data_IF_227008368722
#
_entry.id   IF_227008368722
#
_cell.length_a   1.000
_cell.length_b   1.000
_cell.length_c   1.000
_cell.angle_alpha   90.00
_cell.angle_beta   90.00
_cell.angle_gamma   90.00
#
_symmetry.space_group_name_H-M   'P 1'
#
loop_
_entity.id
_entity.type
_entity.pdbx_description
1 polymer ?
#
# COMPACT_ATOMS: atom_id res chain seq x y z
N UNK A 1 14.45 -31.43 2.42
CA UNK A 1 15.49 -30.15 2.15
C UNK A 1 15.99 -29.82 3.56
N UNK A 2 16.51 -30.32 4.57
CA UNK A 2 16.71 -30.46 6.09
C UNK A 2 16.62 -29.23 6.28
N UNK A 3 15.68 -28.51 7.21
CA UNK A 3 15.59 -27.30 8.07
C UNK A 3 16.42 -27.19 9.37
N UNK A 4 17.33 -26.48 9.48
CA UNK A 4 18.37 -26.35 10.58
C UNK A 4 17.93 -25.72 11.54
N UNK A 5 17.67 -25.89 12.97
CA UNK A 5 17.43 -25.53 13.77
C UNK A 5 18.36 -25.19 14.43
N UNK A 6 18.22 -23.95 14.75
CA UNK A 6 19.66 -23.39 15.83
C UNK A 6 19.21 -23.00 17.56
N UNK A 7 19.71 -24.03 17.88
CA UNK A 7 19.28 -24.16 20.11
C UNK A 7 20.55 -23.41 20.13
N UNK A 8 20.24 -22.21 20.60
CA UNK A 8 21.13 -21.59 21.85
C UNK A 8 21.61 -21.73 23.10
N UNK A 9 22.37 -22.81 22.87
CA UNK A 9 22.85 -23.42 23.93
C UNK A 9 23.75 -22.30 25.09
N UNK A 10 23.20 -21.20 25.88
CA UNK A 10 24.30 -20.84 26.62
C UNK A 10 25.02 -21.69 27.82
N UNK A 11 26.25 -22.35 27.31
CA UNK A 11 27.50 -23.44 28.89
C UNK A 11 27.82 -22.63 29.55
N UNK A 12 27.68 -22.42 30.58
CA UNK A 12 28.58 -21.99 31.44
C UNK A 12 28.91 -23.15 32.34
N UNK A 13 30.32 -23.62 31.78
CA UNK A 13 31.21 -24.46 32.30
C UNK A 13 31.78 -24.11 32.97
N UNK A 14 31.50 -24.92 34.98
CA UNK A 14 32.21 -25.15 35.52
C UNK A 14 32.48 -26.56 35.95
N UNK A 15 33.86 -27.07 35.88
CA UNK A 15 34.86 -27.93 35.82
C UNK A 15 34.22 -28.66 37.08
N UNK A 16 32.85 -30.05 37.71
CA UNK A 16 33.13 -31.04 38.37
C UNK A 16 31.76 -32.18 38.41
N UNK A 17 32.17 -32.86 38.14
CA UNK A 17 31.50 -34.39 37.99
C UNK A 17 29.67 -33.92 38.72
N UNK A 18 28.59 -34.25 37.69
CA UNK A 18 27.50 -34.11 38.21
C UNK A 18 26.90 -32.81 37.16
N UNK A 19 26.69 -33.01 36.18
CA UNK A 19 26.32 -31.89 35.46
C UNK A 19 24.82 -31.70 35.44
N UNK A 20 24.51 -30.74 36.04
CA UNK A 20 22.82 -30.52 36.39
C UNK A 20 22.75 -29.60 35.11
N UNK A 21 22.08 -29.44 34.31
CA UNK A 21 20.90 -28.46 33.57
C UNK A 21 20.27 -27.84 34.33
N UNK A 22 19.77 -26.43 34.57
CA UNK A 22 18.94 -25.84 35.39
C UNK A 22 18.21 -25.08 34.14
N UNK A 23 17.37 -25.42 33.80
CA UNK A 23 16.09 -25.35 32.94
C UNK A 23 15.28 -24.00 33.79
N UNK A 24 15.71 -22.84 33.90
CA UNK A 24 14.83 -21.79 34.54
C UNK A 24 13.98 -21.45 33.47
N UNK A 25 14.16 -20.61 32.50
CA UNK A 25 13.10 -20.35 31.68
C UNK A 25 13.74 -20.45 30.10
N UNK A 26 13.11 -21.31 29.38
CA UNK A 26 13.08 -21.18 28.04
C UNK A 26 11.85 -21.13 27.14
N UNK A 27 12.09 -20.05 26.56
CA UNK A 27 12.06 -19.19 25.23
C UNK A 27 12.00 -20.08 23.99
N UNK A 28 11.52 -20.55 23.10
CA UNK A 28 11.65 -20.97 21.32
C UNK A 28 11.19 -19.64 20.64
N UNK A 29 11.74 -18.87 20.00
CA UNK A 29 11.00 -18.08 18.93
C UNK A 29 11.07 -18.89 17.37
N UNK A 30 10.06 -18.66 16.67
CA UNK A 30 10.24 -19.12 15.31
C UNK A 30 10.66 -17.86 14.49
N UNK A 31 11.99 -18.16 13.65
CA UNK A 31 12.06 -16.91 12.85
C UNK A 31 11.06 -16.42 12.04
N UNK A 32 11.19 -14.63 12.13
CA UNK A 32 10.12 -13.84 11.39
C UNK A 32 10.20 -14.68 10.56
N UNK A 33 8.62 -15.26 9.63
CA UNK A 33 8.08 -15.15 8.39
C UNK A 33 7.87 -14.02 7.80
N UNK A 34 8.63 -13.54 6.72
CA UNK A 34 7.97 -12.90 6.59
C UNK A 34 6.97 -13.32 5.11
N UNK A 35 5.89 -12.64 4.54
CA UNK A 35 4.47 -13.40 4.36
C UNK A 35 4.65 -12.22 3.50
N UNK A 36 4.73 -11.83 2.04
CA UNK A 36 4.22 -10.98 1.08
C UNK A 36 2.74 -11.44 0.33
N UNK A 37 1.78 -10.55 0.33
CA UNK A 37 0.67 -11.22 -0.55
C UNK A 37 0.92 -9.59 -1.73
N UNK A 38 0.53 -10.41 -3.15
CA UNK A 38 0.64 -8.71 -4.11
C UNK A 38 -0.78 -8.62 -4.36
N UNK A 39 -1.63 -8.37 -4.63
CA UNK A 39 -2.78 -7.92 -5.61
C UNK A 39 -2.00 -7.03 -6.76
N UNK A 40 -2.74 -7.76 -7.77
CA UNK A 40 -2.78 -6.80 -9.12
C UNK A 40 -4.24 -6.69 -9.86
N UNK A 41 -4.30 -5.72 -10.90
CA UNK A 41 -5.79 -5.09 -11.32
C UNK A 41 -7.01 -6.19 -11.60
N UNK A 42 -7.45 -6.20 -11.16
CA UNK A 42 -8.69 -6.92 -11.42
C UNK A 42 -10.24 -6.55 -12.09
N UNK A 43 -9.94 -4.86 -11.65
CA UNK A 43 -11.04 -4.21 -11.89
C UNK A 43 -12.02 -4.45 -11.24
N UNK A 44 -11.86 -4.50 -9.83
CA UNK A 44 -12.93 -4.79 -8.89
C UNK A 44 -12.00 -4.51 -7.10
N UNK A 45 -13.01 -4.23 -6.06
CA UNK A 45 -12.03 -4.53 -4.82
C UNK A 45 -11.70 -5.94 -4.64
N UNK A 46 -10.69 -6.24 -4.01
CA UNK A 46 -10.00 -7.05 -3.64
C UNK A 46 -10.32 -6.87 -2.07
N UNK A 47 -9.61 -8.26 -1.14
CA UNK A 47 -9.68 -8.62 0.26
C UNK A 47 -8.32 -8.79 0.68
N UNK A 48 -8.10 -8.14 1.49
CA UNK A 48 -6.80 -9.01 2.69
C UNK A 48 -7.36 -9.27 4.13
N UNK A 49 -7.47 -10.70 4.38
CA UNK A 49 -7.50 -10.94 6.03
C UNK A 49 -6.26 -10.61 6.80
N UNK A 50 -6.38 -9.69 7.78
CA UNK A 50 -5.56 -10.17 8.46
C UNK A 50 -4.76 -11.21 9.60
N UNK A 51 -3.86 -11.76 9.39
CA UNK A 51 -3.70 -13.16 9.88
C UNK A 51 -3.51 -12.97 11.17
N UNK A 52 -3.92 -13.81 12.10
CA UNK A 52 -3.40 -14.11 13.48
C UNK A 52 -2.16 -14.14 13.89
N UNK A 53 -2.21 -12.90 15.12
CA UNK A 53 -0.54 -12.44 15.79
C UNK A 53 -0.22 -11.40 14.89
N UNK A 54 -0.40 -11.02 13.64
CA UNK A 54 -0.17 -9.91 12.82
C UNK A 54 -0.89 -8.66 13.63
N UNK A 55 -0.20 -7.85 14.10
CA UNK A 55 -0.27 -6.33 14.78
C UNK A 55 0.10 -5.51 13.87
N UNK A 56 1.06 -5.46 13.17
CA UNK A 56 1.42 -4.46 12.12
C UNK A 56 2.23 -5.16 10.65
N UNK A 57 1.57 -4.40 10.03
CA UNK A 57 2.03 -4.92 8.22
C UNK A 57 2.56 -3.79 7.58
N UNK A 58 3.43 -4.06 6.70
CA UNK A 58 4.34 -3.17 5.86
C UNK A 58 2.82 -2.91 3.75
N UNK A 59 2.55 -2.04 3.70
CA UNK A 59 1.97 -1.76 2.25
C UNK A 59 2.85 -0.97 1.30
N UNK A 60 3.10 -1.43 0.41
CA UNK A 60 3.75 -1.08 -0.75
C UNK A 60 2.44 -0.46 -1.86
N UNK A 61 2.14 0.24 -1.93
CA UNK A 61 1.31 0.33 -3.10
C UNK A 61 1.86 1.48 -3.99
N UNK A 62 1.23 1.15 -5.19
CA UNK A 62 2.06 1.56 -6.70
C UNK A 62 0.31 1.86 -7.41
N UNK A 63 0.35 3.49 -7.66
CA UNK A 63 -1.18 4.19 -8.32
C UNK A 63 -0.36 4.08 -9.89
N UNK A 64 -1.60 3.72 -10.91
CA UNK A 64 -1.88 3.28 -12.10
C UNK A 64 -1.00 4.67 -12.90
N UNK A 65 -0.64 4.64 -13.75
CA UNK A 65 -0.42 5.31 -14.63
C UNK A 65 -1.22 6.06 -15.79
N UNK A 66 -1.17 7.31 -16.05
CA UNK A 66 -2.61 7.71 -16.72
C UNK A 66 -2.49 7.24 -18.35
N UNK A 67 -3.60 7.33 -19.18
CA UNK A 67 -3.68 6.89 -20.18
C UNK A 67 -3.10 7.97 -21.65
N UNK A 68 -2.85 7.53 -22.56
CA UNK A 68 -2.69 8.22 -23.84
C UNK A 68 -3.65 8.78 -24.68
N UNK A 69 -2.98 10.26 -25.32
CA UNK A 69 -4.32 10.44 -25.97
C UNK A 69 -4.26 10.28 -27.10
N UNK A 70 -4.96 10.09 -27.81
CA UNK A 70 -5.38 9.78 -29.27
C UNK A 70 -3.83 10.05 -30.41
N UNK A 71 -3.29 11.12 -30.03
CA UNK A 71 -2.25 11.36 -30.85
C UNK A 71 -0.80 10.82 -30.12
N UNK A 72 -0.78 10.43 -29.42
CA UNK A 72 0.85 9.39 -28.45
C UNK A 72 0.95 10.80 -27.08
N UNK A 73 0.16 11.76 -27.20
CA UNK A 73 0.52 12.81 -25.91
C UNK A 73 0.49 11.70 -24.62
N UNK A 74 1.83 11.18 -23.59
CA UNK A 74 1.60 10.13 -22.84
C UNK A 74 1.07 10.60 -21.21
N UNK A 75 0.36 10.07 -20.49
CA UNK A 75 -0.15 9.90 -19.36
C UNK A 75 0.85 10.11 -18.59
N UNK A 76 0.83 10.85 -17.37
CA UNK A 76 1.52 10.91 -15.83
C UNK A 76 1.71 9.54 -15.80
N UNK A 77 2.77 9.48 -14.47
CA UNK A 77 3.33 8.62 -13.83
C UNK A 77 2.22 8.43 -12.56
N UNK A 78 1.76 7.10 -12.02
CA UNK A 78 1.35 6.79 -10.43
C UNK A 78 2.12 7.14 -9.64
N UNK A 79 1.61 7.20 -8.32
CA UNK A 79 2.85 6.99 -7.28
C UNK A 79 3.36 5.34 -6.86
N UNK A 80 4.61 5.48 -6.25
CA UNK A 80 5.11 4.24 -5.10
C UNK A 80 5.68 5.17 -4.05
N UNK A 81 4.78 3.93 -3.31
CA UNK A 81 4.66 4.63 -1.73
C UNK A 81 4.90 3.33 -0.65
N UNK A 82 5.59 3.03 -0.12
CA UNK A 82 5.75 2.26 1.14
C UNK A 82 5.44 2.86 2.81
N UNK A 83 4.20 2.73 3.00
CA UNK A 83 3.99 2.23 4.41
C UNK A 83 3.96 1.61 5.60
N UNK A 84 3.79 1.71 7.28
CA UNK A 84 3.46 0.44 7.95
C UNK A 84 1.88 0.87 8.31
N UNK A 85 1.05 0.25 8.62
CA UNK A 85 -0.12 0.13 8.98
C UNK A 85 -0.16 -1.24 10.36
N UNK A 86 -0.65 -0.54 11.21
CA UNK A 86 -1.13 -1.14 12.46
C UNK A 86 -2.65 -1.71 12.18
N UNK A 87 -2.67 -3.25 12.93
CA UNK A 87 -3.86 -3.81 11.66
C UNK A 87 -4.08 -4.34 13.38
N UNK A 88 -5.28 -4.95 13.12
CA UNK A 88 -5.55 -6.08 14.54
C UNK A 88 -5.99 -7.49 13.70
N UNK A 89 -5.56 -8.41 14.27
CA UNK A 89 -5.48 -9.90 14.06
C UNK A 89 -7.24 -10.13 13.51
N UNK A 90 -7.61 -10.71 12.23
CA UNK A 90 -8.71 -10.74 11.92
C UNK A 90 -9.45 -9.65 10.87
N UNK A 91 -8.87 -8.58 11.04
CA UNK A 91 -9.35 -7.30 10.75
C UNK A 91 -9.23 -7.58 8.86
N UNK A 92 -10.29 -7.19 8.52
CA UNK A 92 -10.65 -7.33 7.17
C UNK A 92 -9.82 -6.11 6.09
N UNK A 93 -8.98 -6.00 5.61
CA UNK A 93 -8.89 -4.63 4.54
C UNK A 93 -9.33 -4.87 3.25
N UNK A 94 -9.74 -3.66 2.42
CA UNK A 94 -10.15 -3.37 0.89
C UNK A 94 -9.14 -3.10 0.46
N UNK A 95 -8.95 -3.72 -0.80
CA UNK A 95 -7.50 -3.20 -1.74
C UNK A 95 -8.45 -2.75 -2.79
N UNK A 96 -8.26 -1.31 -3.62
CA UNK A 96 -8.32 -1.05 -4.68
C UNK A 96 -6.75 -0.99 -5.52
N UNK A 97 -7.00 -1.75 -6.30
CA UNK A 97 -5.77 -1.46 -7.52
C UNK A 97 -6.22 -0.97 -9.08
N UNK A 98 -5.95 0.34 -8.99
CA UNK A 98 -5.81 0.98 -9.88
C UNK A 98 -5.46 0.55 -11.54
N UNK A 99 -6.50 0.57 -12.54
CA UNK A 99 -6.37 0.32 -13.76
C UNK A 99 -5.51 1.99 -14.63
N UNK A 100 -4.40 1.41 -15.52
CA UNK A 100 -3.49 1.89 -16.55
C UNK A 100 -5.05 2.06 -17.95
N UNK A 101 -5.13 3.42 -18.23
CA UNK A 101 -6.16 3.32 -19.40
C UNK A 101 -5.88 2.50 -20.54
N UNK A 102 -4.41 2.89 -21.20
CA UNK A 102 -3.44 2.67 -22.14
C UNK A 102 -3.54 4.16 -23.10
N UNK A 103 -4.16 3.59 -24.41
CA UNK A 103 -4.20 5.04 -25.46
C UNK A 103 -6.35 4.64 -25.53
N UNK A 104 -6.60 5.44 -24.59
CA UNK A 104 -7.76 5.52 -24.22
C UNK A 104 -8.71 6.53 -23.27
N UNK A 105 -9.74 7.22 -23.98
CA UNK A 105 -10.42 8.44 -23.32
C UNK A 105 -11.19 7.28 -21.84
N UNK A 106 -11.66 6.11 -22.19
CA UNK A 106 -11.95 5.73 -21.05
C UNK A 106 -11.36 5.41 -19.75
N UNK A 107 -11.49 6.15 -18.78
CA UNK A 107 -11.02 5.41 -17.85
C UNK A 107 -11.37 3.92 -17.26
N UNK A 108 -11.07 3.56 -16.49
CA UNK A 108 -10.47 1.41 -16.01
C UNK A 108 -10.65 2.02 -14.28
N UNK A 109 -10.97 0.96 -13.66
CA UNK A 109 -11.57 0.84 -12.28
C UNK A 109 -10.54 1.45 -11.76
N UNK A 110 -10.68 2.16 -10.63
CA UNK A 110 -9.79 3.10 -9.48
C UNK A 110 -10.07 4.39 -9.21
N UNK A 111 -10.93 4.90 -10.06
CA UNK A 111 -11.25 6.35 -10.00
C UNK A 111 -10.41 7.68 -10.52
N UNK A 112 -9.77 6.76 -11.66
CA UNK A 112 -8.88 8.13 -12.63
C UNK A 112 -10.81 8.56 -13.44
N UNK A 113 -10.53 9.97 -13.79
CA UNK A 113 -11.51 10.82 -14.83
C UNK A 113 -11.08 10.22 -15.93
N UNK A 114 -12.16 10.25 -16.75
CA UNK A 114 -12.65 9.80 -18.59
C UNK A 114 -11.35 11.41 -19.36
N UNK A 115 -10.98 10.45 -20.07
CA UNK A 115 -10.21 12.07 -21.25
C UNK A 115 -11.68 12.12 -21.66
N UNK A 116 -11.55 13.48 -22.50
CA UNK A 116 -12.45 14.29 -22.98
C UNK A 116 -13.02 13.60 -24.50
N UNK A 117 -13.61 13.84 -25.05
CA UNK A 117 -13.84 13.23 -26.32
C UNK A 117 -13.66 14.04 -27.81
N UNK A 118 -13.81 14.22 -28.48
CA UNK A 118 -13.20 14.15 -30.05
C UNK A 118 -12.81 13.55 -30.96
N UNK A 119 -12.48 14.71 -31.97
CA UNK A 119 -11.73 13.17 -33.46
C UNK A 119 -10.51 12.83 -32.78
N UNK A 120 -9.89 13.65 -31.84
CA UNK A 120 -8.64 13.03 -31.40
C UNK A 120 -8.82 13.09 -29.63
N UNK A 121 -9.08 12.27 -29.27
CA UNK A 121 -9.82 12.14 -27.49
C UNK A 121 -8.16 12.44 -27.11
N UNK A 122 -8.61 12.66 -25.63
CA UNK A 122 -7.29 13.01 -24.54
C UNK A 122 -7.31 11.35 -23.88
N UNK A 123 -6.05 11.13 -23.10
CA UNK A 123 -6.35 10.06 -22.78
C UNK A 123 -7.07 10.30 -21.18
N UNK A 124 -7.11 8.78 -20.60
CA UNK A 124 -8.15 9.02 -19.31
C UNK A 124 -7.20 9.20 -17.97
N UNK A 125 -7.41 9.72 -16.91
CA UNK A 125 -6.59 9.33 -15.89
C UNK A 125 -6.83 7.87 -15.33
N UNK A 126 -5.32 7.95 -14.70
CA UNK A 126 -4.87 6.33 -13.90
C UNK A 126 -5.70 6.39 -12.73
N UNK A 127 -6.17 5.58 -12.59
CA UNK A 127 -6.31 5.11 -11.59
C UNK A 127 -5.65 4.76 -9.86
N UNK A 128 -6.36 5.14 -8.69
CA UNK A 128 -5.56 4.77 -7.42
C UNK A 128 -5.38 3.54 -6.79
N UNK A 129 -3.99 3.41 -6.26
CA UNK A 129 -4.35 2.15 -5.75
C UNK A 129 -4.00 2.35 -4.14
N UNK A 130 -4.96 1.79 -3.44
CA UNK A 130 -5.11 1.93 -2.14
C UNK A 130 -5.37 0.91 -1.01
N UNK A 131 -5.26 0.75 0.44
CA UNK A 131 -5.87 0.05 1.54
C UNK A 131 -6.91 0.86 2.28
N UNK A 132 -8.38 0.50 1.77
CA UNK A 132 -9.20 0.40 2.87
C UNK A 132 -9.68 -0.22 4.33
N UNK A 133 -10.39 0.44 5.32
CA UNK A 133 -11.20 0.07 6.12
C UNK A 133 -12.55 -0.59 5.90
N UNK A 134 -13.03 -0.39 4.69
CA UNK A 134 -14.16 -0.47 4.43
C UNK A 134 -14.72 -0.59 3.20
N UNK A 135 -15.51 -1.27 2.75
CA UNK A 135 -15.68 -2.30 1.34
C UNK A 135 -16.43 -0.90 0.15
N UNK A 136 -16.85 -0.11 0.89
CA UNK A 136 -17.13 1.61 0.15
C UNK A 136 -15.42 2.61 0.19
N UNK A 137 -15.01 2.50 -0.89
CA UNK A 137 -13.83 3.20 -0.85
C UNK A 137 -14.19 4.66 -0.78
N UNK A 138 -13.39 5.51 0.30
CA UNK A 138 -13.66 6.85 0.35
C UNK A 138 -12.68 7.62 1.35
N UNK A 139 -12.59 8.60 1.25
CA UNK A 139 -11.68 9.41 2.57
C UNK A 139 -11.45 9.39 3.48
N UNK A 140 -12.57 9.04 3.91
CA UNK A 140 -12.86 8.70 5.80
C UNK A 140 -12.63 7.73 6.16
N UNK A 141 -12.38 6.38 5.04
CA UNK A 141 -11.39 4.88 5.63
C UNK A 141 -10.34 4.42 4.74
N UNK A 142 -10.10 5.43 4.47
CA UNK A 142 -8.49 5.59 3.30
C UNK A 142 -7.35 5.32 4.62
N UNK A 143 -6.90 4.60 4.32
CA UNK A 143 -5.68 4.19 5.64
C UNK A 143 -4.37 4.44 4.82
N UNK A 144 -4.50 4.04 3.11
CA UNK A 144 -3.36 4.65 2.42
C UNK A 144 -4.06 4.01 0.73
N UNK A 145 -3.08 5.50 0.32
CA UNK A 145 -3.85 5.68 -1.10
C UNK A 145 -2.32 6.07 -1.72
N UNK A 146 -2.16 5.51 -3.06
CA UNK A 146 -1.11 5.92 -3.69
C UNK A 146 -1.92 6.38 -5.64
N UNK A 147 -1.29 7.83 -5.64
CA UNK A 147 -2.18 8.61 -6.85
C UNK A 147 -2.12 8.16 -7.78
N UNK A 148 -3.11 7.65 -9.04
CA UNK A 148 -2.51 7.52 -10.64
C UNK A 148 -2.20 9.01 -11.16
N UNK A 149 -1.63 9.12 -12.14
CA UNK A 149 -1.15 9.94 -13.27
C UNK A 149 -2.06 10.38 -14.09
N UNK A 150 -2.43 11.75 -14.01
CA UNK A 150 -3.05 12.19 -15.03
C UNK A 150 -2.71 11.57 -16.28
N UNK A 151 -4.25 11.72 -17.78
CA UNK A 151 -3.77 11.88 -18.66
C UNK A 151 -3.26 12.95 -19.47
N UNK A 152 -3.19 11.95 -20.99
CA UNK A 152 -2.25 13.10 -21.95
C UNK A 152 -3.52 13.71 -22.58
N UNK A 153 -3.26 15.04 -23.38
CA UNK A 153 -4.00 15.38 -23.91
C UNK A 153 -4.44 15.16 -26.05
N UNK A 154 -5.39 14.93 -26.30
CA UNK A 154 -5.48 14.66 -27.60
C UNK A 154 -4.76 15.60 -28.44
N UNK A 155 -4.29 16.61 -28.84
CA UNK A 155 -3.31 17.41 -29.33
C UNK A 155 -1.89 16.28 -30.16
N UNK A 156 -1.57 16.67 -31.20
CA UNK A 156 -0.36 16.62 -31.99
C UNK A 156 0.91 16.96 -31.81
N UNK A 157 0.88 18.53 -31.43
CA UNK A 157 2.03 19.73 -31.75
C UNK A 157 2.74 19.26 -30.07
N UNK A 158 4.06 19.06 -30.02
CA UNK A 158 4.59 19.50 -29.05
C UNK A 158 4.60 18.46 -27.95
N UNK A 159 5.61 18.32 -26.98
CA UNK A 159 6.30 17.38 -25.64
C UNK A 159 5.26 17.68 -24.34
N UNK A 160 4.71 19.05 -24.34
CA UNK A 160 4.09 20.09 -23.53
C UNK A 160 2.58 19.73 -23.38
N UNK A 161 1.99 18.62 -23.46
CA UNK A 161 0.24 18.38 -23.12
C UNK A 161 0.45 16.76 -22.51
N UNK A 162 1.31 16.38 -21.90
CA UNK A 162 1.27 15.11 -21.37
C UNK A 162 0.75 15.05 -19.78
N UNK A 163 0.39 14.06 -19.46
CA UNK A 163 -0.55 13.94 -18.25
C UNK A 163 0.80 14.54 -17.17
N UNK A 164 0.09 15.42 -15.86
CA UNK A 164 0.65 15.41 -14.70
C UNK A 164 1.23 13.87 -14.11
N UNK A 165 2.13 14.27 -12.79
CA UNK A 165 2.06 12.70 -12.37
C UNK A 165 1.59 12.95 -11.51
N UNK A 166 1.17 11.59 -10.80
CA UNK A 166 0.81 11.36 -8.88
C UNK A 166 1.50 12.07 -7.67
N UNK A 167 1.39 12.54 -6.95
CA UNK A 167 2.16 12.98 -5.55
C UNK A 167 3.12 11.73 -4.96
N UNK A 168 4.29 12.00 -5.56
CA UNK A 168 5.23 11.19 -4.97
C UNK A 168 6.66 12.18 -4.62
N UNK A 169 6.53 12.89 -4.14
CA UNK A 169 7.50 14.03 -3.34
C UNK A 169 7.24 13.86 -1.99
N UNK A 170 8.43 14.23 -1.07
CA UNK A 170 8.46 13.93 0.23
C UNK A 170 7.82 15.24 1.08
N UNK A 171 6.82 15.24 1.96
CA UNK A 171 7.32 15.91 3.15
C UNK A 171 5.98 14.93 4.15
N UNK A 172 5.91 14.02 5.59
CA UNK A 172 4.99 13.99 6.01
C UNK A 172 4.24 12.82 5.41
N UNK A 173 2.60 13.01 6.18
CA UNK A 173 1.58 12.08 5.62
C UNK A 173 0.90 12.22 4.16
N UNK A 174 1.58 12.90 3.47
CA UNK A 174 0.59 13.48 1.96
C UNK A 174 1.77 13.61 1.06
N UNK A 175 1.27 13.83 -0.08
CA UNK A 175 2.19 14.02 -1.20
C UNK A 175 1.23 14.92 -2.16
N UNK A 176 1.29 16.21 -2.51
CA UNK A 176 0.25 16.53 -3.91
C UNK A 176 0.30 15.79 -5.06
N UNK A 177 -0.04 16.07 -5.98
CA UNK A 177 0.12 15.78 -7.23
C UNK A 177 0.71 16.87 -8.02
N UNK A 178 0.85 16.41 -9.60
CA UNK A 178 1.41 17.25 -9.87
C UNK A 178 1.12 17.60 -11.18
N UNK A 179 0.93 19.14 -11.56
CA UNK A 179 0.38 19.19 -13.07
C UNK A 179 1.32 18.81 -13.75
N UNK A 180 0.41 18.88 -15.53
CA UNK A 180 0.97 18.48 -16.47
C UNK A 180 1.90 19.40 -16.88
N UNK A 181 3.40 18.39 -18.03
CA UNK A 181 4.37 19.69 -18.21
C UNK A 181 3.68 20.20 -19.50
N UNK A 182 3.78 21.65 -19.31
CA UNK A 182 3.49 22.70 -20.31
C UNK A 182 4.37 23.55 -20.45
N UNK A 183 4.73 23.80 -22.34
CA UNK A 183 5.41 24.97 -22.92
C UNK A 183 5.11 26.34 -22.17
N UNK A 184 6.06 27.20 -22.99
CA UNK A 184 5.47 28.39 -22.41
C UNK A 184 4.30 29.17 -23.25
N UNK A 185 3.75 27.94 -24.22
CA UNK A 185 2.40 28.84 -24.65
C UNK A 185 1.43 28.52 -24.52
N UNK A 186 1.80 28.04 -23.24
CA UNK A 186 -0.53 27.59 -22.38
C UNK A 186 -0.85 28.80 -22.55
N UNK A 187 -1.93 29.11 -23.41
CA UNK A 187 -3.15 29.75 -22.81
C UNK A 187 -3.59 29.74 -21.83
N UNK A 188 -4.06 31.15 -21.18
CA UNK A 188 -4.39 31.97 -20.11
C UNK A 188 -5.99 32.61 -19.98
N UNK A 189 -6.87 31.39 -20.20
CA UNK A 189 -8.59 31.90 -20.09
C UNK A 189 -8.86 32.27 -18.81
N UNK A 190 -9.58 33.51 -18.72
CA UNK A 190 -10.08 33.95 -17.23
C UNK A 190 -9.04 33.78 -15.91
N UNK A 191 -8.08 33.94 -16.42
CA UNK A 191 -6.82 34.02 -15.00
C UNK A 191 -6.12 31.82 -14.83
N UNK A 192 -7.20 31.44 -15.81
CA UNK A 192 -6.66 29.87 -15.86
C UNK A 192 -5.78 29.19 -17.13
N UNK A 193 -5.02 28.14 -16.92
CA UNK A 193 -4.74 27.53 -18.04
C UNK A 193 -5.33 26.20 -18.11
N UNK A 194 -5.02 25.74 -19.67
CA UNK A 194 -5.71 24.59 -20.44
C UNK A 194 -5.67 23.58 -19.76
N UNK A 195 -4.42 22.96 -19.17
CA UNK A 195 -4.93 22.25 -18.06
C UNK A 195 -5.20 21.82 -16.99
N UNK A 196 -5.31 20.84 -16.17
CA UNK A 196 -6.24 20.51 -15.31
C UNK A 196 -4.89 20.86 -14.14
N UNK A 197 -5.49 21.15 -12.80
CA UNK A 197 -4.51 21.86 -11.71
C UNK A 197 -4.36 20.38 -10.86
N UNK A 198 -3.11 20.58 -10.19
CA UNK A 198 -2.59 19.40 -9.40
C UNK A 198 -3.89 19.51 -7.95
N UNK A 199 -3.99 17.69 -7.92
CA UNK A 199 -4.40 17.70 -6.25
C UNK A 199 -3.46 17.96 -5.74
N UNK A 200 -3.91 18.86 -4.50
CA UNK A 200 -3.34 19.23 -2.89
C UNK A 200 -3.52 18.03 -1.64
N UNK A 201 -3.08 18.12 -1.01
CA UNK A 201 -2.98 16.83 0.48
C UNK A 201 -4.42 17.90 1.30
N UNK A 202 -5.13 18.95 0.78
CA UNK A 202 -6.63 19.37 1.34
C UNK A 202 -7.53 19.63 0.35
N UNK A 203 -7.15 19.65 -0.52
CA UNK A 203 -8.34 19.88 -2.06
C UNK A 203 -7.77 19.42 -2.87
N UNK A 204 -8.90 18.69 -3.99
CA UNK A 204 -9.46 18.58 -5.05
C UNK A 204 -8.59 19.28 -6.34
N UNK A 205 -8.02 19.10 -7.28
CA UNK A 205 -7.54 19.45 -8.74
C UNK A 205 -8.71 20.55 -9.16
N UNK A 206 -8.11 21.68 -9.63
CA UNK A 206 -9.75 22.05 -10.65
C UNK A 206 -9.52 21.94 -12.30
N UNK A 207 -10.17 21.77 -12.73
CA UNK A 207 -10.19 21.90 -14.09
C UNK A 207 -9.68 23.06 -14.96
N UNK A 208 -9.17 22.74 -15.96
CA UNK A 208 -8.65 23.47 -16.82
C UNK A 208 -9.69 24.25 -17.81
N UNK A 209 -8.98 25.79 -18.08
CA UNK A 209 -10.24 26.07 -19.02
C UNK A 209 -9.81 26.24 -20.43
N UNK A 210 -11.07 26.35 -21.17
CA UNK A 210 -10.77 26.36 -22.49
C UNK A 210 -10.15 27.61 -23.40
N UNK A 211 -9.19 27.35 -24.17
CA UNK A 211 -9.11 28.47 -24.69
C UNK A 211 -9.98 29.23 -25.72
N UNK A 212 -10.78 28.59 -26.15
CA UNK A 212 -12.21 28.88 -26.88
C UNK A 212 -13.30 28.88 -26.21
N UNK A 213 -14.17 29.54 -25.24
CA UNK A 213 -15.56 28.96 -24.77
C UNK A 213 -16.26 28.45 -25.74
N UNK A 214 -16.58 29.33 -26.84
CA UNK A 214 -17.21 29.42 -27.82
C UNK A 214 -17.44 27.21 -28.76
N UNK A 215 -16.17 26.85 -28.90
CA UNK A 215 -15.51 25.74 -29.53
C UNK A 215 -15.02 24.82 -28.04
N UNK A 216 -14.89 24.96 -27.47
CA UNK A 216 -13.95 23.89 -26.31
C UNK A 216 -14.91 23.85 -24.97
N UNK A 217 -14.81 22.77 -24.09
CA UNK A 217 -15.42 22.50 -23.04
C UNK A 217 -14.29 22.06 -21.79
N UNK A 218 -14.92 23.00 -20.76
CA UNK A 218 -13.98 23.36 -19.44
C UNK A 218 -13.60 21.72 -18.96
N UNK A 219 -12.30 21.70 -18.43
CA UNK A 219 -11.62 19.68 -17.87
C UNK A 219 -12.70 20.26 -16.66
N UNK A 220 -13.43 18.86 -16.09
CA UNK A 220 -13.85 18.41 -14.57
C UNK A 220 -13.02 18.60 -13.40
N UNK A 221 -13.50 19.09 -12.33
CA UNK A 221 -12.54 19.57 -11.46
C UNK A 221 -12.18 17.92 -10.49
N UNK A 222 -11.43 17.29 -10.34
CA UNK A 222 -11.54 16.13 -9.26
C UNK A 222 -12.07 16.18 -8.10
N UNK A 223 -12.50 15.73 -7.49
CA UNK A 223 -13.26 15.02 -6.09
C UNK A 223 -12.25 14.18 -5.02
N UNK A 224 -12.72 13.96 -3.84
CA UNK A 224 -12.32 13.13 -3.40
C UNK A 224 -12.25 11.95 -3.82
N UNK A 225 -10.94 11.12 -3.68
CA UNK A 225 -10.65 9.81 -4.42
C UNK A 225 -10.74 10.02 -6.19
N UNK A 226 -11.29 10.58 -6.03
CA UNK A 226 -12.02 10.68 -7.98
C UNK A 226 -11.16 11.92 -8.77
N UNK A 227 -10.55 11.49 -10.06
CA UNK A 227 -9.65 12.55 -11.30
C UNK A 227 -10.82 12.74 -11.56
N UNK A 228 -10.77 14.18 -12.31
CA UNK A 228 -11.88 15.53 -13.09
C UNK A 228 -12.33 14.46 -14.56
N UNK A 229 -12.93 14.87 -14.87
CA UNK A 229 -13.08 13.98 -16.19
C UNK A 229 -12.45 15.14 -17.29
N UNK A 230 -11.60 15.31 -18.30
CA UNK A 230 -11.15 16.12 -19.73
C UNK A 230 -12.18 16.80 -20.15
N UNK A 231 -12.44 18.09 -20.63
CA UNK A 231 -13.35 18.53 -21.15
C UNK A 231 -13.11 18.30 -22.74
N UNK A 232 -14.21 18.05 -23.32
CA UNK A 232 -14.48 17.70 -24.66
C UNK A 232 -15.00 18.90 -25.68
N UNK A 233 -14.42 18.55 -26.81
CA UNK A 233 -14.71 19.78 -27.63
C UNK A 233 -16.21 19.93 -28.54
N UNK A 234 -16.69 20.58 -28.71
CA UNK A 234 -17.59 21.65 -28.45
C UNK A 234 -18.82 21.26 -29.64
N UNK A 235 -18.47 20.51 -30.43
CA UNK A 235 -19.05 19.83 -31.27
C UNK A 235 -18.86 19.89 -32.96
N UNK A 236 -17.46 20.57 -33.00
CA UNK A 236 -17.40 20.95 -34.53
C UNK A 236 -15.78 19.90 -34.89
N UNK A 237 -16.08 19.33 -36.06
CA UNK A 237 -15.09 18.78 -36.84
C UNK A 237 -13.57 18.74 -36.70
N UNK A 238 -12.74 17.70 -35.92
CA UNK A 238 -11.20 18.38 -35.90
C UNK A 238 -10.51 18.46 -34.76
N UNK A 239 -11.46 18.85 -33.85
CA UNK A 239 -10.93 19.20 -32.62
C UNK A 239 -10.78 18.00 -31.22
N UNK A 240 -10.08 18.48 -30.08
CA UNK A 240 -9.24 17.64 -29.76
C UNK A 240 -9.42 17.88 -28.07
N UNK A 241 -10.31 16.50 -27.43
CA UNK A 241 -10.15 16.14 -26.00
C UNK A 241 -8.93 16.29 -24.60
N UNK A 242 -9.54 17.03 -23.93
CA UNK A 242 -7.92 17.25 -22.79
C UNK A 242 -8.19 16.22 -21.98
N UNK A 243 -6.92 15.62 -21.11
CA UNK A 243 -6.81 14.86 -20.26
C UNK A 243 -7.80 14.73 -19.40
N UNK A 244 -8.07 13.22 -18.49
CA UNK A 244 -8.64 13.46 -17.73
C UNK A 244 -7.60 13.43 -16.09
N UNK A 245 -8.09 13.89 -14.93
CA UNK A 245 -7.16 13.76 -13.88
C UNK A 245 -7.06 12.49 -13.38
N UNK A 246 -5.97 12.39 -12.57
CA UNK A 246 -5.57 10.95 -11.60
C UNK A 246 -6.32 10.60 -10.73
N UNK A 247 -6.66 9.83 -10.64
CA UNK A 247 -7.44 8.94 -9.14
C UNK A 247 -6.36 9.71 -7.72
N UNK A 248 -6.86 10.07 -6.76
CA UNK A 248 -5.64 9.79 -5.46
C UNK A 248 -6.66 9.76 -4.44
N UNK A 249 -6.22 10.65 -3.30
CA UNK A 249 -6.57 10.91 -1.86
C UNK A 249 -7.78 11.94 -2.21
N UNK A 250 -7.02 12.96 -2.77
CA UNK A 250 -7.90 14.13 -3.70
C UNK A 250 -7.05 14.07 -5.10
N UNK A 251 -8.66 13.77 -6.11
CA UNK A 251 -8.19 13.73 -7.59
C UNK A 251 -7.69 15.08 -8.15
N UNK A 252 -6.98 15.15 -9.15
CA UNK A 252 -6.47 15.87 -10.14
C UNK A 252 -7.46 15.99 -11.07
N UNK A 253 -7.56 17.66 -11.61
CA UNK A 253 -8.40 17.85 -12.43
C UNK A 253 -8.09 17.57 -13.87
N UNK A 254 -9.24 17.50 -14.89
CA UNK A 254 -9.22 17.43 -16.13
C UNK A 254 -8.79 18.37 -16.98
N UNK A 255 -8.10 18.48 -18.05
CA UNK A 255 -7.66 19.19 -18.78
C UNK A 255 -8.63 19.72 -19.48
N UNK A 256 -9.00 21.41 -20.16
CA UNK A 256 -9.73 21.53 -21.20
C UNK A 256 -9.95 20.82 -22.42
N UNK A 257 -10.69 20.81 -22.96
CA UNK A 257 -10.98 20.51 -24.60
C UNK A 257 -11.15 21.56 -25.56
N UNK A 258 -10.89 21.71 -27.19
CA UNK A 258 -11.07 22.72 -28.13
C UNK A 258 -10.07 22.44 -28.79
N UNK A 259 -10.13 23.88 -30.00
CA UNK A 259 -9.32 23.31 -31.10
C UNK A 259 -7.92 23.56 -31.29
N UNK A 260 -7.48 24.48 -31.18
CA UNK A 260 -5.97 24.92 -31.22
C UNK A 260 -5.01 23.97 -29.92
N UNK A 261 -5.87 24.36 -29.23
CA UNK A 261 -4.88 24.10 -27.77
C UNK A 261 -5.88 23.21 -26.54
N UNK A 262 -5.86 22.48 -25.82
CA UNK A 262 -6.07 21.42 -25.11
C UNK A 262 -4.82 20.92 -24.16
N UNK A 263 -5.65 21.16 -22.52
CA UNK A 263 -4.81 20.45 -21.51
C UNK A 263 -4.76 19.19 -21.45
N UNK A 264 -3.25 18.42 -20.96
CA UNK A 264 -3.42 17.23 -20.24
C UNK A 264 -4.12 17.73 -18.94
N UNK A 265 -4.23 16.46 -18.18
CA UNK A 265 -4.96 16.20 -17.06
C UNK A 265 -3.99 15.86 -15.65
N UNK A 266 -4.17 16.67 -14.85
CA UNK A 266 -3.17 16.67 -13.36
C UNK A 266 -3.10 15.23 -12.38
N UNK A 267 -2.51 14.98 -11.76
CA UNK A 267 -2.49 13.79 -11.30
C UNK A 267 -2.85 14.22 -10.13
N UNK A 268 -3.19 12.86 -9.07
CA UNK A 268 -4.16 12.52 -7.97
C UNK A 268 -2.51 13.02 -6.79
N UNK A 269 -3.70 13.55 -5.65
CA UNK A 269 -2.85 13.31 -4.50
C UNK A 269 -2.56 11.83 -3.79
N UNK A 270 -1.63 11.97 -3.08
CA UNK A 270 -1.13 10.58 -2.07
C UNK A 270 -1.66 11.09 -1.07
N UNK A 271 -1.48 9.72 0.21
CA UNK A 271 -1.95 9.39 1.16
C UNK A 271 -1.46 8.45 1.84
N UNK A 272 -1.20 8.88 3.60
CA UNK A 272 -1.04 7.47 3.97
C UNK A 272 -1.34 8.07 6.05
N UNK A 273 -2.35 7.14 6.62
CA UNK A 273 -2.87 8.02 7.81
C UNK A 273 -1.85 7.58 9.20
N UNK A 274 -0.79 6.83 8.89
CA UNK A 274 0.68 6.73 9.62
C UNK A 274 1.66 6.97 8.91
N UNK A 275 1.65 8.00 7.91
CA UNK A 275 2.81 8.41 7.31
C UNK A 275 3.56 7.48 6.18
N UNK A 276 4.22 8.14 5.59
CA UNK A 276 4.91 7.86 4.15
C UNK A 276 6.38 7.23 4.17
N UNK A 277 6.86 5.71 4.56
CA UNK A 277 7.92 5.31 5.07
C UNK A 277 8.95 5.99 3.63
N UNK A 278 8.52 5.81 2.63
CA UNK A 278 9.26 5.75 1.65
C UNK A 278 8.57 6.10 0.65
N UNK A 279 9.08 6.94 -0.93
CA UNK A 279 8.68 6.64 -1.80
C UNK A 279 9.89 6.09 -2.89
N UNK A 280 9.33 4.97 -3.51
CA UNK A 280 9.73 4.36 -4.99
C UNK A 280 9.90 4.97 -6.03
N UNK A 281 10.41 4.22 -7.17
CA UNK A 281 10.56 5.02 -8.84
C UNK A 281 8.81 4.82 -9.04
N UNK A 282 8.28 6.03 -9.61
CA UNK A 282 7.04 6.90 -10.30
C UNK A 282 6.73 5.30 -11.45
N UNK A 283 5.63 4.89 -11.52
CA UNK A 283 5.01 3.92 -11.78
C UNK A 283 5.12 4.72 -13.51
N UNK A 284 5.73 4.54 -14.26
CA UNK A 284 6.04 4.44 -15.86
C UNK A 284 5.26 4.26 -16.74
N UNK A 285 4.91 2.57 -16.29
CA UNK A 285 4.16 1.50 -17.84
C UNK A 285 3.15 1.05 -17.36
N UNK A 286 2.33 0.83 -16.41
CA UNK A 286 0.83 0.23 -16.45
C UNK A 286 0.09 0.15 -15.28
N UNK A 287 -0.51 -0.98 -14.98
CA UNK A 287 -1.37 -0.69 -13.88
C UNK A 287 -0.71 -0.59 -13.09
N UNK A 288 -1.54 -0.34 -11.78
CA UNK A 288 -0.99 -0.19 -10.12
C UNK A 288 -0.45 -1.96 -9.42
N UNK A 289 -0.14 -1.86 -8.12
CA UNK A 289 -0.82 -2.71 -7.41
C UNK A 289 -0.51 -2.50 -6.46
N UNK A 290 -0.82 -3.21 -5.04
CA UNK A 290 -0.86 -3.38 -3.89
C UNK A 290 0.34 -4.56 -3.37
N UNK A 291 1.19 -4.18 -2.72
CA UNK A 291 2.05 -5.71 -1.74
C UNK A 291 1.69 -5.36 0.04
N UNK A 292 0.68 -6.49 0.45
CA UNK A 292 1.19 -6.22 2.02
C UNK A 292 2.12 -7.35 2.47
N UNK A 293 3.39 -7.06 3.53
CA UNK A 293 3.68 -7.43 4.13
C UNK A 293 3.36 -7.41 5.56
N UNK A 294 3.42 -8.87 5.80
CA UNK A 294 3.04 -9.42 6.93
C UNK A 294 4.33 -9.52 8.04
N UNK A 295 4.59 -8.73 8.51
CA UNK A 295 5.70 -9.35 10.09
C UNK A 295 4.89 -9.67 10.74
N UNK A 296 4.85 -11.08 10.90
CA UNK A 296 4.74 -12.03 12.17
C UNK A 296 5.52 -11.91 13.75
N UNK A 297 5.55 -11.04 14.10
CA UNK A 297 6.10 -11.11 15.54
C UNK A 297 5.64 -12.57 15.67
N UNK A 298 6.75 -13.42 15.26
CA UNK A 298 6.73 -14.77 15.57
C UNK A 298 6.60 -15.27 17.18
N UNK A 299 5.32 -15.28 17.38
CA UNK A 299 4.64 -15.65 18.65
C UNK A 299 5.89 -16.97 19.43
N UNK A 300 6.45 -16.32 20.18
CA UNK A 300 7.15 -16.97 21.25
C UNK A 300 6.10 -18.33 20.95
N UNK A 301 7.00 -19.46 20.34
CA UNK A 301 6.25 -20.61 20.32
C UNK A 301 6.12 -22.04 21.44
N UNK A 302 7.08 -21.22 22.45
CA UNK A 302 7.14 -22.42 23.40
C UNK A 302 7.54 -20.93 24.28
N UNK A 303 7.24 -20.65 25.91
CA UNK A 303 7.64 -20.24 26.91
C UNK A 303 7.23 -20.99 28.21
N UNK A 304 8.21 -21.42 28.86
CA UNK A 304 8.19 -22.50 29.68
C UNK A 304 8.95 -21.35 30.70
N UNK A 305 8.19 -21.29 32.27
CA UNK A 305 9.27 -20.52 33.16
C UNK A 305 8.92 -21.51 34.67
N UNK A 306 9.67 -21.79 35.09
CA UNK A 306 9.88 -22.98 36.17
C UNK A 306 9.91 -21.72 37.38
N UNK A 307 10.20 -20.47 37.47
CA UNK A 307 9.90 -19.75 38.83
C UNK A 307 8.12 -19.17 38.35
N UNK A 308 7.15 -19.65 37.71
CA UNK A 308 6.22 -18.88 37.72
C UNK A 308 5.16 -19.99 38.04
N UNK A 309 4.44 -19.86 38.91
CA UNK A 309 3.29 -20.84 39.07
C UNK A 309 2.17 -21.08 37.93
N UNK A 310 2.04 -20.25 37.59
CA UNK A 310 1.61 -20.51 36.01
C UNK A 310 2.01 -21.32 35.35
N UNK A 311 3.10 -21.09 35.19
CA UNK A 311 3.43 -22.53 34.55
C UNK A 311 4.38 -23.50 34.88
N UNK A 312 5.03 -23.20 36.20
CA UNK A 312 5.38 -24.58 37.04
C UNK A 312 5.02 -24.14 38.40
N UNK A 313 3.82 -25.71 38.96
CA UNK A 313 3.33 -24.90 40.39
C UNK A 313 4.41 -25.67 41.24
N UNK A 314 5.48 -26.05 41.23
CA UNK A 314 6.42 -26.53 41.92
C UNK A 314 5.86 -28.10 41.83
N UNK A 315 5.23 -28.77 41.85
CA UNK A 315 5.01 -30.28 41.54
C UNK A 315 3.87 -30.95 40.38
N UNK A 316 4.32 -31.70 40.17
CA UNK A 316 3.45 -32.88 39.14
C UNK A 316 4.58 -32.70 37.60
N UNK A 317 4.10 -33.49 36.73
CA UNK A 317 4.46 -33.89 35.43
C UNK A 317 4.69 -32.93 34.66
N UNK A 318 3.35 -31.69 34.68
CA UNK A 318 3.27 -31.11 33.34
C UNK A 318 3.75 -29.94 33.70
N UNK A 319 4.29 -29.43 33.10
CA UNK A 319 5.02 -27.70 32.86
C UNK A 319 4.31 -26.90 31.59
N UNK A 320 3.34 -25.90 32.39
CA UNK A 320 2.70 -25.53 31.14
C UNK A 320 3.43 -24.15 30.26
N UNK A 321 2.55 -24.32 28.74
CA UNK A 321 3.46 -23.55 27.75
C UNK A 321 2.79 -21.80 28.26
N UNK A 322 3.33 -20.84 28.58
CA UNK A 322 2.90 -19.50 28.95
C UNK A 322 2.54 -18.53 27.56
N UNK A 323 3.25 -19.21 26.16
CA UNK A 323 3.40 -18.76 25.01
C UNK A 323 1.91 -18.89 24.34
N UNK A 324 0.89 -19.30 24.54
CA UNK A 324 -0.49 -19.49 24.27
C UNK A 324 -0.68 -20.49 23.28
N UNK A 325 0.37 -21.35 23.04
CA UNK A 325 -0.03 -22.15 21.89
C UNK A 325 -0.20 -23.43 22.62
N UNK A 326 -0.33 -24.03 23.85
CA UNK A 326 -0.19 -25.06 24.20
C UNK A 326 0.51 -26.21 24.13
N UNK A 327 1.78 -25.82 24.11
CA UNK A 327 2.84 -26.73 23.91
C UNK A 327 3.41 -27.08 25.39
N UNK A 328 2.31 -27.79 26.13
CA UNK A 328 3.08 -27.96 27.20
C UNK A 328 4.14 -28.91 27.42
N UNK A 329 4.74 -29.08 28.05
CA UNK A 329 6.11 -30.55 28.42
C UNK A 329 5.64 -31.24 29.31
N UNK A 330 5.64 -32.42 29.05
CA UNK A 330 6.05 -33.85 30.25
C UNK A 330 7.17 -33.67 30.79
N UNK A 331 6.97 -33.54 32.20
CA UNK A 331 8.41 -33.89 32.73
C UNK A 331 8.16 -35.63 33.63
N UNK A 332 9.54 -36.28 33.46
CA UNK A 332 9.89 -38.00 33.99
C UNK A 332 10.74 -37.90 34.26
N UNK A 333 11.14 -37.73 35.50
CA UNK A 333 12.44 -38.15 36.70
C UNK A 333 13.13 -36.95 37.06
N UNK A 334 12.21 -35.74 36.98
CA UNK A 334 12.92 -34.44 37.23
C UNK A 334 12.51 -34.18 38.91
N UNK A 335 13.24 -33.38 39.02
CA UNK A 335 12.73 -32.49 40.50
C UNK A 335 12.73 -30.68 40.20
N UNK A 336 12.02 -30.41 41.49
CA UNK A 336 11.89 -29.06 41.27
C UNK A 336 12.83 -28.17 42.33
N UNK A 337 13.62 -27.41 42.23
CA UNK A 337 14.45 -26.78 42.96
C UNK A 337 13.21 -25.42 43.12
N UNK A 338 13.36 -24.64 44.32
CA UNK A 338 12.18 -23.33 44.55
C UNK A 338 13.53 -22.46 44.81
N UNK A 339 15.09 -22.33 44.80
CA UNK A 339 16.09 -21.85 45.57
C UNK A 339 16.23 -20.36 43.91
N UNK A 340 16.30 -19.71 44.53
CA UNK A 340 17.12 -18.74 42.88
C UNK A 340 15.64 -18.21 42.34
N UNK A 341 14.52 -18.17 42.74
CA UNK A 341 13.18 -18.12 41.44
C UNK A 341 12.90 -19.75 40.85
N UNK A 342 13.27 -20.77 41.17
CA UNK A 342 12.85 -21.45 40.64
C UNK A 342 13.43 -22.46 39.58
N UNK A 343 13.16 -23.99 39.72
CA UNK A 343 14.15 -24.24 38.35
C UNK A 343 13.92 -25.77 38.57
N UNK A 344 14.32 -26.17 37.20
CA UNK A 344 14.01 -27.95 36.97
C UNK A 344 15.29 -28.38 36.73
N UNK A 345 15.23 -28.70 37.67
CA UNK A 345 16.75 -30.32 37.66
C UNK A 345 16.79 -31.54 36.99
N UNK A 346 17.46 -31.23 35.99
CA UNK A 346 18.10 -33.19 35.62
C UNK A 346 18.83 -34.40 35.90
N UNK A 347 18.35 -35.16 36.49
CA UNK A 347 19.56 -35.83 37.43
C UNK A 347 20.50 -36.34 36.38
N UNK A 348 21.01 -36.73 35.00
CA UNK A 348 21.40 -36.88 34.50
C UNK A 348 21.82 -38.28 33.94
N UNK A 349 20.49 -38.58 34.18
CA UNK A 349 20.18 -40.26 34.01
C UNK A 349 19.13 -40.76 32.84
N UNK A 350 18.31 -40.29 33.99
CA UNK A 350 16.69 -40.92 33.08
C UNK A 350 15.83 -39.74 32.80
N UNK A 351 16.45 -38.32 33.56
CA UNK A 351 15.27 -37.15 33.73
C UNK A 351 15.00 -37.00 32.09
N UNK A 352 13.91 -36.40 31.50
CA UNK A 352 14.08 -35.87 30.57
C UNK A 352 12.43 -34.98 30.72
N UNK A 353 12.65 -34.28 30.05
CA UNK A 353 11.24 -33.18 29.24
C UNK A 353 10.86 -33.37 27.59
N UNK A 354 9.48 -34.06 28.05
CA UNK A 354 9.12 -34.25 26.44
C UNK A 354 7.71 -33.27 25.81
N UNK A 355 8.20 -32.76 24.59
CA UNK A 355 7.10 -32.14 24.15
C UNK A 355 6.18 -32.82 23.32
N UNK A 356 5.02 -32.22 23.75
CA UNK A 356 4.06 -33.20 23.08
C UNK A 356 3.47 -32.62 22.11
N UNK A 357 4.38 -31.48 21.16
CA UNK A 357 3.81 -30.64 20.35
C UNK A 357 4.58 -30.76 18.97
N UNK A 358 3.99 -31.06 17.88
CA UNK A 358 4.85 -30.25 16.97
C UNK A 358 5.52 -29.06 17.13
N UNK A 359 6.30 -28.74 17.65
CA UNK A 359 7.42 -27.01 17.68
C UNK A 359 7.51 -26.94 16.49
N UNK A 360 6.97 -26.85 14.89
CA UNK A 360 7.41 -27.29 14.08
C UNK A 360 6.97 -25.79 12.92
#
# INVERSE_FOLDING_TARGET
>A
MRKFFYILFLFACSIQSNAQILARNLALQKPLGINTQTFSYTGAIQQFVVPNRVTTIQVNAIGAKGGTGARGQVGGAGANITTTLNVTPGQILYIVVGGHPGQSATAKYGFGGSGGTGTNYGGAGGGLSGVFSNSSPAIVNALVIAGGGGGGSGILTGSDYTGGNAGNNIVGTSSNGNEPTVSQNAYVTNGRYQYGYAATNSSAGLGGEPYDVVTGTRGGNGSDISGGNGGTNGGESGWNGGGGGGAGFYGGGGGAGGGAATGGGAGGATKSTTGINSYGTLNTTGDGSVSITCFSNSGLVLHLDAGNAASYSGTGSTWNDLSGNGSNVTLTNLTYNAANGGSIVFNGTNAYADFNANIG
#
